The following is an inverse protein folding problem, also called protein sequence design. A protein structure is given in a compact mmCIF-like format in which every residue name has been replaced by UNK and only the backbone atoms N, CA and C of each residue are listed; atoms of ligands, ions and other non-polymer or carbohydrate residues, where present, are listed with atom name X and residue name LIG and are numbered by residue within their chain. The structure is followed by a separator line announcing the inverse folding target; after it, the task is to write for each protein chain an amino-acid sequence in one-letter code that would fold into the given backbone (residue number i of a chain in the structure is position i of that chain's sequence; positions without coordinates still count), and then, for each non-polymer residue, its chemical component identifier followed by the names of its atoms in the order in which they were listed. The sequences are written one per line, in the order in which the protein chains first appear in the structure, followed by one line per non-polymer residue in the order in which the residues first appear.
data_IF_778429317546
#
_entry.id   IF_778429317546
#
_cell.length_a   1.000
_cell.length_b   1.000
_cell.length_c   1.000
_cell.angle_alpha   90.00
_cell.angle_beta   90.00
_cell.angle_gamma   90.00
#
_symmetry.space_group_name_H-M   'P 1'
#
loop_
_entity.id
_entity.type
_entity.pdbx_description
1 polymer ?
#
# COMPACT_ATOMS: atom_id res chain seq x y z
N UNK A 1 -14.64 21.35 4.86
CA UNK A 1 -14.51 20.59 3.81
C UNK A 1 -13.13 19.96 4.14
N UNK A 2 -12.69 18.79 4.36
CA UNK A 2 -11.43 17.68 4.62
C UNK A 2 -11.07 17.91 3.08
N UNK A 3 -10.41 19.10 2.44
CA UNK A 3 -9.72 18.77 1.28
C UNK A 3 -8.97 17.78 1.73
N UNK A 4 -9.16 16.67 1.22
CA UNK A 4 -8.26 15.15 0.72
C UNK A 4 -7.36 14.99 0.07
N UNK A 5 -6.23 16.40 0.44
CA UNK A 5 -4.98 16.27 0.40
C UNK A 5 -4.38 15.04 -0.40
N UNK A 6 -3.95 15.32 -1.74
CA UNK A 6 -3.64 13.88 -2.65
C UNK A 6 -2.66 12.97 -1.69
N UNK A 7 -2.61 12.07 -1.17
CA UNK A 7 -2.13 11.44 0.00
C UNK A 7 -0.93 10.98 -0.83
N UNK A 8 0.24 12.14 -0.52
CA UNK A 8 1.04 11.62 -1.22
C UNK A 8 1.98 10.50 -0.99
N UNK A 9 1.96 9.60 -1.43
CA UNK A 9 2.94 8.22 -0.97
C UNK A 9 4.31 8.46 -1.34
N UNK A 10 4.90 9.05 -0.10
CA UNK A 10 6.31 8.99 -0.41
C UNK A 10 7.45 7.61 -1.09
N UNK A 11 7.90 7.88 -1.72
CA UNK A 11 8.73 6.43 -2.00
C UNK A 11 9.30 6.18 -0.97
N UNK A 12 10.15 4.47 -1.02
CA UNK A 12 11.08 4.59 0.35
C UNK A 12 12.29 5.19 0.10
N UNK A 13 12.60 6.27 0.97
CA UNK A 13 13.77 6.71 1.32
C UNK A 13 14.80 5.61 1.05
N UNK A 14 16.31 6.07 0.82
CA UNK A 14 17.29 5.27 0.91
C UNK A 14 18.27 4.76 1.85
N UNK A 15 17.62 5.68 2.87
CA UNK A 15 18.00 5.21 4.58
C UNK A 15 17.03 4.53 5.12
N UNK A 16 15.70 4.33 4.13
CA UNK A 16 14.47 3.45 5.06
C UNK A 16 13.99 4.31 6.32
N UNK A 17 14.06 5.43 6.21
CA UNK A 17 13.65 6.49 8.05
C UNK A 17 12.20 6.47 7.55
N UNK A 18 11.59 6.75 6.18
CA UNK A 18 10.25 6.82 5.98
C UNK A 18 9.55 4.82 5.97
N UNK A 19 10.07 4.34 6.17
CA UNK A 19 9.68 2.63 5.89
C UNK A 19 8.40 2.74 7.06
N UNK A 20 8.11 3.04 8.01
CA UNK A 20 6.95 2.77 9.11
C UNK A 20 6.34 3.79 8.65
N UNK A 21 5.59 4.84 8.00
CA UNK A 21 4.84 5.64 7.39
C UNK A 21 4.67 5.25 5.88
N UNK A 22 5.70 4.43 5.25
CA UNK A 22 5.28 3.85 3.94
C UNK A 22 4.50 2.56 4.11
N UNK A 23 4.61 1.78 4.92
CA UNK A 23 3.57 0.91 5.41
C UNK A 23 2.30 1.16 6.39
N UNK A 24 2.35 1.71 6.98
CA UNK A 24 0.91 3.00 7.03
C UNK A 24 0.30 3.12 6.40
N UNK A 25 0.52 3.60 5.78
CA UNK A 25 0.44 4.44 4.00
C UNK A 25 -0.26 3.06 2.94
N UNK A 26 0.48 1.73 2.90
CA UNK A 26 -0.04 1.49 2.18
C UNK A 26 -1.40 0.37 2.54
N UNK A 27 -1.32 0.53 4.17
CA UNK A 27 -2.05 -0.58 4.87
C UNK A 27 -3.66 0.55 4.64
N UNK A 28 -3.62 1.59 4.84
CA UNK A 28 -4.78 2.50 4.42
C UNK A 28 -5.41 2.26 3.82
N UNK A 29 -4.17 2.71 2.21
CA UNK A 29 -4.90 2.71 0.86
C UNK A 29 -5.47 1.04 1.06
N UNK A 30 -4.65 -0.16 0.84
CA UNK A 30 -5.05 -1.46 0.64
C UNK A 30 -6.53 -1.81 1.27
N UNK A 31 -6.86 -1.02 2.70
CA UNK A 31 -8.19 -1.26 3.16
C UNK A 31 -9.10 -0.23 2.77
N UNK A 32 -8.25 0.86 2.04
CA UNK A 32 -9.86 1.73 1.22
C UNK A 32 -10.20 1.05 -0.11
N UNK A 33 -9.16 0.51 -0.71
CA UNK A 33 -9.51 -0.61 -2.25
C UNK A 33 -10.32 -2.02 -1.47
N UNK A 34 -10.97 -2.15 -0.17
CA UNK A 34 -11.22 -3.43 0.28
C UNK A 34 -9.77 -4.71 -0.08
N UNK A 35 -9.02 -4.39 -0.11
CA UNK A 35 -7.83 -5.33 -0.25
C UNK A 35 -6.85 -5.18 1.39
N UNK A 36 -7.35 -5.04 2.26
CA UNK A 36 -6.93 -5.50 3.34
C UNK A 36 -6.32 -6.19 3.80
N UNK A 37 -7.64 -7.07 3.47
CA UNK A 37 -7.72 -8.88 4.15
C UNK A 37 -7.03 -9.67 3.19
N UNK A 38 -6.00 -8.99 2.11
CA UNK A 38 -5.27 -9.93 1.04
C UNK A 38 -3.60 -9.85 1.10
N UNK A 39 -3.39 -9.05 2.31
CA UNK A 39 -2.29 -8.71 3.12
C UNK A 39 -1.89 -9.44 4.28
N UNK A 40 -2.63 -10.40 5.00
CA UNK A 40 -2.99 -11.32 6.06
C UNK A 40 -2.37 -12.85 5.37
N UNK A 41 -1.32 -13.28 6.84
CA UNK A 41 -0.81 -14.61 6.01
C UNK A 41 -2.28 -15.71 5.49
N UNK A 42 -2.05 -16.67 4.89
CA UNK A 42 -3.00 -17.39 4.31
C UNK A 42 -4.45 -17.00 4.29
N UNK A 43 -4.24 -15.69 3.39
CA UNK A 43 -5.45 -15.29 2.74
C UNK A 43 -6.06 -16.62 1.65
N UNK A 44 -7.40 -16.14 1.57
CA UNK A 44 -7.97 -17.13 0.47
C UNK A 44 -8.65 -16.06 -0.79
N UNK A 45 -7.78 -14.81 -0.84
CA UNK A 45 -8.12 -14.04 -1.86
C UNK A 45 -7.78 -14.48 -3.25
N UNK A 46 -8.94 -13.73 -3.94
CA UNK A 46 -8.28 -14.32 -5.77
C UNK A 46 -6.76 -13.35 -6.00
N UNK A 47 -6.32 -14.14 -7.04
CA UNK A 47 -5.05 -14.51 -7.72
C UNK A 47 -4.92 -12.80 -8.39
N UNK A 48 -6.27 -12.11 -9.06
CA UNK A 48 -6.62 -11.11 -9.23
C UNK A 48 -6.03 -9.67 -8.05
N UNK A 49 -7.04 -9.90 -6.48
CA UNK A 49 -6.57 -9.29 -6.33
C UNK A 49 -5.46 -9.08 -5.25
N UNK A 50 -4.57 -10.61 -4.91
CA UNK A 50 -3.00 -10.49 -5.02
C UNK A 50 -2.11 -9.34 -6.28
N UNK A 51 -2.53 -9.72 -7.44
CA UNK A 51 -1.53 -8.75 -8.55
C UNK A 51 -2.00 -7.59 -8.35
N UNK A 52 -3.60 -7.34 -8.25
CA UNK A 52 -3.38 -5.49 -7.66
C UNK A 52 -2.45 -4.92 -6.57
N UNK A 53 -2.35 -5.80 -5.65
CA UNK A 53 -1.30 -5.26 -4.76
C UNK A 53 -0.11 -5.29 -4.99
N UNK A 54 0.57 -6.37 -5.51
CA UNK A 54 1.80 -6.30 -6.23
C UNK A 54 2.49 -5.67 -7.33
N UNK A 55 1.32 -4.99 -8.05
CA UNK A 55 1.47 -3.85 -9.29
C UNK A 55 1.58 -2.61 -7.81
N UNK A 56 0.74 -2.09 -7.02
CA UNK A 56 1.12 -1.45 -5.76
C UNK A 56 1.79 -1.30 -5.05
N UNK A 57 2.21 -2.57 -4.81
CA UNK A 57 3.57 -2.11 -3.91
C UNK A 57 4.75 -1.80 -5.06
N UNK A 58 4.84 -2.90 -6.27
CA UNK A 58 5.64 -3.06 -6.77
C UNK A 58 6.17 -0.67 -7.66
N UNK A 59 4.59 -0.04 -7.21
CA UNK A 59 4.50 1.41 -7.80
C UNK A 59 5.27 2.47 -6.71
N UNK A 60 4.94 2.01 -5.61
CA UNK A 60 5.79 2.95 -4.51
C UNK A 60 6.69 2.13 -3.60
N UNK A 61 7.06 1.61 -3.82
CA UNK A 61 8.76 0.45 -3.56
C UNK A 61 9.97 0.94 -4.47
N UNK A 62 9.62 1.34 -5.81
CA UNK A 62 10.29 1.29 -7.13
C UNK A 62 10.16 2.64 -7.34
N UNK A 63 11.20 3.61 -7.91
CA UNK A 63 11.37 5.12 -8.27
C UNK A 63 11.04 4.63 -9.93
#
# INVERSE_FOLDING_TARGET
MLNLTKFEFTTLDISGNNYLSLILNAKIHLKSMNLGKTIKEENNTSFYDRAKIMIFIRHHLHK
#
